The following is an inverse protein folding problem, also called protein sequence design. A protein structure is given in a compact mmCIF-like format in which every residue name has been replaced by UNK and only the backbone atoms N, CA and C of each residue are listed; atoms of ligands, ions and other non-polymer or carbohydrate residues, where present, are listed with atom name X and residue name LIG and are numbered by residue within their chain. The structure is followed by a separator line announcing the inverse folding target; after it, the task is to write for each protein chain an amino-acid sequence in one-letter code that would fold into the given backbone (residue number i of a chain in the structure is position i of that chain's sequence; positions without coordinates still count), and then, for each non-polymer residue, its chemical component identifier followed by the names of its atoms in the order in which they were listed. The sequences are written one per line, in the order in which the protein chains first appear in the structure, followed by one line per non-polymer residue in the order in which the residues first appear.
data_IF_348497694302
#
_entry.id   IF_348497694302
#
_cell.length_a   1.000
_cell.length_b   1.000
_cell.length_c   1.000
_cell.angle_alpha   90.00
_cell.angle_beta   90.00
_cell.angle_gamma   90.00
#
_symmetry.space_group_name_H-M   'P 1'
#
loop_
_entity.id
_entity.type
_entity.pdbx_description
1 polymer ?
#
# COMPACT_ATOMS: atom_id res chain seq x y z
N UNK A 1 4.44 3.05 0.26
CA UNK A 1 4.46 1.72 0.53
C UNK A 1 3.62 0.77 -0.44
N UNK A 2 2.91 1.06 -1.16
CA UNK A 2 1.98 0.40 -2.34
C UNK A 2 3.52 -0.21 -3.35
N UNK A 3 4.25 0.83 -3.91
CA UNK A 3 5.04 0.45 -4.88
C UNK A 3 5.82 -1.01 -4.25
N UNK A 4 6.78 -1.07 -3.11
CA UNK A 4 7.42 -1.73 -2.16
C UNK A 4 6.73 -2.98 -2.10
N UNK A 5 5.09 -2.88 -1.91
CA UNK A 5 4.57 -3.78 -1.81
C UNK A 5 4.17 -4.62 -2.70
N UNK A 6 3.93 -3.92 -3.69
CA UNK A 6 4.01 -4.65 -5.15
C UNK A 6 4.55 -5.03 -6.17
N UNK A 7 5.74 -4.46 -6.09
CA UNK A 7 7.14 -4.73 -6.77
C UNK A 7 8.02 -5.50 -6.18
N UNK A 8 8.23 -5.48 -4.85
CA UNK A 8 9.34 -5.85 -4.30
C UNK A 8 8.90 -7.58 -4.36
N UNK A 9 9.80 -8.42 -4.69
CA UNK A 9 9.55 -10.43 -4.62
C UNK A 9 9.55 -11.00 -3.74
N UNK A 10 9.91 -12.05 -3.26
CA UNK A 10 10.59 -12.95 -2.74
C UNK A 10 10.66 -12.15 -1.32
N UNK A 11 11.45 -13.06 -0.44
CA UNK A 11 11.51 -12.74 1.12
C UNK A 11 12.98 -13.13 1.48
N UNK A 12 13.96 -12.08 1.78
CA UNK A 12 15.31 -12.32 1.70
C UNK A 12 15.64 -12.87 3.01
N UNK A 13 14.86 -13.52 4.33
CA UNK A 13 15.41 -13.40 5.25
C UNK A 13 14.27 -15.35 5.04
N UNK A 14 13.92 -15.70 4.71
CA UNK A 14 13.11 -16.71 4.81
C UNK A 14 13.87 -18.18 3.96
N UNK A 15 14.99 -19.10 4.66
CA UNK A 15 15.80 -19.78 4.14
C UNK A 15 14.99 -21.07 3.87
N UNK A 16 14.31 -21.71 3.83
CA UNK A 16 13.43 -22.84 3.55
C UNK A 16 12.21 -23.10 2.90
N UNK A 17 12.02 -21.78 2.03
CA UNK A 17 11.02 -21.52 1.32
C UNK A 17 10.44 -22.30 -0.17
N UNK A 18 11.97 -23.25 -0.46
CA UNK A 18 12.02 -24.16 -1.93
C UNK A 18 11.84 -23.06 -2.92
N UNK A 19 11.47 -21.63 -2.71
CA UNK A 19 10.95 -21.05 -4.12
C UNK A 19 9.69 -20.26 -3.76
N UNK A 20 8.74 -20.76 -3.06
CA UNK A 20 7.26 -20.84 -3.04
C UNK A 20 6.88 -18.97 -3.47
N UNK A 21 7.61 -17.86 -2.24
CA UNK A 21 7.78 -16.61 -2.65
C UNK A 21 8.38 -16.09 -3.68
N UNK A 22 9.87 -16.69 -4.45
CA UNK A 22 10.49 -16.05 -5.15
C UNK A 22 9.73 -15.57 -6.58
N UNK A 23 8.92 -15.42 -6.65
CA UNK A 23 7.92 -14.94 -8.08
C UNK A 23 6.86 -14.09 -7.49
N UNK A 24 6.30 -14.17 -6.19
CA UNK A 24 4.96 -13.38 -5.47
C UNK A 24 5.45 -11.96 -5.12
N UNK A 25 5.24 -11.26 -4.78
CA UNK A 25 5.26 -9.81 -4.47
C UNK A 25 5.08 -9.92 -2.88
N UNK A 26 5.22 -9.02 -2.45
CA UNK A 26 4.68 -8.89 -0.73
C UNK A 26 3.34 -8.86 -0.17
N UNK A 27 2.51 -7.74 -1.62
CA UNK A 27 1.29 -7.68 -1.58
C UNK A 27 0.56 -9.30 -1.76
N UNK A 28 1.26 -10.34 -2.60
CA UNK A 28 0.18 -11.47 -2.81
C UNK A 28 0.63 -12.39 -1.58
N UNK A 29 1.72 -12.00 -0.95
CA UNK A 29 2.41 -13.05 0.10
C UNK A 29 1.30 -12.79 1.56
N UNK A 30 1.34 -11.50 1.69
CA UNK A 30 0.19 -11.06 2.58
C UNK A 30 -1.04 -12.11 2.80
N UNK A 31 -1.70 -12.65 3.78
CA UNK A 31 -2.74 -13.50 3.99
C UNK A 31 -3.08 -14.55 2.87
N UNK A 32 -2.11 -14.80 1.99
CA UNK A 32 -1.95 -15.97 1.05
C UNK A 32 -2.64 -15.34 0.07
N UNK A 33 -2.70 -14.55 -0.44
CA UNK A 33 -3.73 -13.63 -1.52
C UNK A 33 -5.18 -13.70 -1.74
N UNK A 34 -5.14 -13.89 -0.59
CA UNK A 34 -6.53 -13.93 0.02
C UNK A 34 -7.28 -12.51 -0.21
N UNK A 35 -7.99 -11.99 -0.93
CA UNK A 35 -8.81 -10.61 -0.48
C UNK A 35 -10.04 -10.58 0.53
N UNK A 36 -9.98 -8.79 0.80
CA UNK A 36 -10.66 -8.59 1.58
C UNK A 36 -10.34 -8.93 3.31
N UNK A 37 -9.61 -8.83 3.18
CA UNK A 37 -8.88 -9.58 4.75
C UNK A 37 -8.31 -7.88 5.59
N UNK A 38 -8.79 -8.03 6.58
CA UNK A 38 -8.72 -7.29 7.64
C UNK A 38 -7.22 -5.97 7.30
N UNK A 39 -6.23 -6.53 6.89
CA UNK A 39 -4.98 -6.30 6.79
C UNK A 39 -5.15 -4.93 5.45
N UNK A 40 -5.32 -6.09 4.62
CA UNK A 40 -5.78 -5.45 3.24
C UNK A 40 -6.40 -4.25 3.06
N UNK A 41 -7.33 -4.06 4.02
CA UNK A 41 -8.56 -3.54 4.09
C UNK A 41 -8.06 -1.88 4.72
N UNK A 42 -7.21 -1.98 5.86
CA UNK A 42 -6.85 -1.52 6.79
C UNK A 42 -5.29 -0.55 5.77
N UNK A 43 -4.45 -1.28 4.95
CA UNK A 43 -3.32 -0.83 4.24
C UNK A 43 -4.11 0.20 2.76
N UNK A 44 -5.12 -0.41 1.98
CA UNK A 44 -6.12 0.55 1.36
C UNK A 44 -7.08 1.75 1.75
N UNK A 45 -7.64 1.53 2.97
CA UNK A 45 -8.49 2.20 3.63
C UNK A 45 -7.76 3.45 4.34
N UNK A 46 -6.43 3.33 5.01
CA UNK A 46 -5.61 4.19 5.72
C UNK A 46 -5.29 5.43 4.96
N UNK A 47 -4.75 5.35 3.65
CA UNK A 47 -4.19 6.69 2.72
C UNK A 47 -5.73 7.60 2.08
N UNK A 48 -6.89 6.82 2.25
CA UNK A 48 -7.90 7.53 2.20
C UNK A 48 -8.18 8.01 3.05
N UNK A 49 -8.31 7.84 3.89
CA UNK A 49 -8.03 8.61 5.29
C UNK A 49 -7.52 9.85 5.78
N UNK A 50 -6.49 9.71 5.26
CA UNK A 50 -5.27 10.57 5.76
C UNK A 50 -5.48 11.58 4.66
N UNK A 51 -5.93 11.06 3.10
CA UNK A 51 -6.23 11.91 2.18
C UNK A 51 -7.65 12.94 3.05
N UNK A 52 -8.42 12.29 3.53
CA UNK A 52 -9.93 13.65 3.77
C UNK A 52 -9.79 14.27 4.93
N UNK A 53 -8.63 13.87 5.67
CA UNK A 53 -8.05 14.70 6.90
C UNK A 53 -7.02 15.25 6.69
N UNK A 54 -6.55 15.28 5.73
CA UNK A 54 -5.28 16.22 5.35
C UNK A 54 -6.11 17.19 4.34
N UNK A 55 -6.66 16.61 3.17
CA UNK A 55 -7.72 17.88 2.82
C UNK A 55 -8.24 18.81 3.65
N UNK A 56 -8.81 18.30 4.74
CA UNK A 56 -10.16 19.05 5.77
C UNK A 56 -8.79 19.73 6.76
N UNK A 57 -7.85 19.68 7.17
CA UNK A 57 -7.10 20.30 7.98
C UNK A 57 -6.61 21.67 7.13
N UNK A 58 -5.85 21.21 5.89
CA UNK A 58 -5.48 22.55 4.92
C UNK A 58 -6.93 23.36 4.22
N UNK A 59 -8.14 23.60 5.09
CA UNK A 59 -9.02 24.13 4.37
C UNK A 59 -9.10 24.08 2.97
N UNK A 60 -8.51 22.38 2.39
CA UNK A 60 -8.66 22.90 0.91
C UNK A 60 -7.77 23.40 -0.03
N UNK A 61 -6.66 23.83 0.38
CA UNK A 61 -5.49 24.50 -0.14
C UNK A 61 -5.03 24.21 -1.45
N UNK A 62 -4.68 24.70 -2.39
CA UNK A 62 -4.62 24.39 -3.57
C UNK A 62 -3.43 23.19 -3.75
N UNK A 63 -2.34 23.73 -3.19
CA UNK A 63 -0.79 23.13 -3.25
C UNK A 63 -1.02 22.26 -2.22
N UNK A 64 -1.60 22.28 -1.50
CA UNK A 64 -1.56 21.08 -0.43
C UNK A 64 -2.35 20.01 -0.58
N UNK A 65 -3.99 20.48 -1.49
CA UNK A 65 -4.61 19.64 -2.16
C UNK A 65 -3.54 18.62 -3.47
N UNK A 66 -3.18 19.66 -4.01
CA UNK A 66 -1.90 18.39 -4.86
C UNK A 66 -1.36 17.15 -4.68
N UNK A 67 -0.47 18.34 -3.78
CA UNK A 67 0.47 17.35 -3.29
C UNK A 67 -0.34 15.88 -2.04
N UNK A 68 -1.09 16.05 -1.59
CA UNK A 68 -1.96 14.94 -1.32
C UNK A 68 -2.56 13.93 -2.13
N UNK A 69 -3.27 14.71 -3.51
CA UNK A 69 -3.61 14.01 -4.17
C UNK A 69 -2.98 13.27 -5.37
N UNK A 70 -1.33 13.61 -5.02
CA UNK A 70 -0.39 13.59 -5.67
C UNK A 70 0.20 11.98 -4.55
N UNK A 71 0.46 12.36 -3.34
CA UNK A 71 0.34 11.17 -2.46
C UNK A 71 -0.93 9.91 -2.52
N UNK A 72 -1.57 10.52 -2.71
CA UNK A 72 -2.80 9.00 -3.12
C UNK A 72 -2.91 8.26 -4.32
N UNK A 73 -2.38 8.97 -5.24
CA UNK A 73 -2.12 8.36 -6.29
C UNK A 73 -0.94 7.73 -6.65
N UNK A 74 0.11 7.73 -5.83
CA UNK A 74 1.32 6.90 -5.83
C UNK A 74 0.92 5.78 -5.10
N UNK A 75 -0.12 5.35 -4.25
CA UNK A 75 -0.55 4.33 -3.35
C UNK A 75 -1.97 3.23 -4.10
N UNK A 76 -2.20 4.17 -5.46
CA UNK A 76 -3.44 3.65 -6.42
C UNK A 76 -2.36 2.88 -7.65
N UNK A 77 -1.29 3.05 -7.74
CA UNK A 77 -0.55 3.14 -9.20
C UNK A 77 0.55 2.52 -8.82
#
# INVERSE_FOLDING_TARGET
MYVFLHTVKGTPFETPDQGKARLLTHWEQMDYGLQFTSSRKFLSISPIVLYLLASFYTKYDAAHFLINTASLLSLFW
#
